data_IF_608542970389
#
_entry.id   IF_608542970389
#
_cell.length_a   1.000
_cell.length_b   1.000
_cell.length_c   1.000
_cell.angle_alpha   90.00
_cell.angle_beta   90.00
_cell.angle_gamma   90.00
#
_symmetry.space_group_name_H-M   'P 1'
#
loop_
_entity.id
_entity.type
_entity.pdbx_description
1 polymer ?
#
# COMPACT_ATOMS: atom_id res chain seq x y z
N UNK A 1 -21.86 -6.24 -1.54
CA UNK A 1 -21.36 -5.22 -2.42
C UNK A 1 -19.88 -5.29 -2.70
N UNK A 2 -19.46 -4.56 -4.08
CA UNK A 2 -18.34 -5.23 -4.57
C UNK A 2 -17.53 -3.65 -4.88
N UNK A 3 -16.54 -4.08 -4.41
CA UNK A 3 -15.04 -2.91 -4.34
C UNK A 3 -14.28 -3.13 -6.12
N UNK A 4 -13.77 -2.54 -6.36
CA UNK A 4 -13.11 -1.84 -7.36
C UNK A 4 -11.76 -1.68 -6.66
N UNK A 5 -10.27 -2.33 -7.20
CA UNK A 5 -8.52 -2.17 -6.57
C UNK A 5 -8.01 -0.96 -7.60
N UNK A 6 -7.68 0.14 -7.21
CA UNK A 6 -7.01 0.63 -8.04
C UNK A 6 -5.58 1.16 -7.17
N UNK A 7 -4.57 1.73 -8.16
CA UNK A 7 -3.48 1.52 -7.76
C UNK A 7 -3.04 3.71 -8.22
N UNK A 8 -2.78 4.36 -7.25
CA UNK A 8 -1.82 5.49 -7.48
C UNK A 8 -0.72 5.25 -8.20
N UNK A 9 -0.19 6.04 -9.54
CA UNK A 9 1.13 5.86 -9.99
C UNK A 9 2.51 5.57 -9.22
N UNK A 10 1.97 6.46 -7.96
CA UNK A 10 3.16 7.07 -7.21
C UNK A 10 3.39 4.82 -6.66
N UNK A 11 2.57 4.59 -6.26
CA UNK A 11 2.64 3.14 -5.79
C UNK A 11 3.38 2.57 -6.53
N UNK A 12 3.87 2.13 -7.94
CA UNK A 12 4.93 1.04 -8.68
C UNK A 12 6.19 2.10 -7.78
N UNK A 13 6.27 3.12 -7.85
CA UNK A 13 7.99 3.25 -7.23
C UNK A 13 8.04 2.71 -5.78
N UNK A 14 7.06 2.79 -5.31
CA UNK A 14 7.10 2.32 -4.03
C UNK A 14 7.66 0.73 -3.83
N UNK A 15 6.93 0.07 -4.68
CA UNK A 15 6.64 -1.07 -4.98
C UNK A 15 8.05 -2.11 -5.68
N UNK A 16 8.37 -0.93 -6.58
CA UNK A 16 10.28 -1.20 -7.25
C UNK A 16 11.51 -1.17 -6.18
N UNK A 17 10.92 0.05 -5.52
CA UNK A 17 12.16 0.10 -4.34
C UNK A 17 12.39 -0.59 -3.60
N UNK A 18 10.88 -1.40 -2.65
CA UNK A 18 10.82 -2.31 -1.84
C UNK A 18 11.96 -3.67 -2.73
N UNK A 19 11.46 -4.20 -3.77
CA UNK A 19 11.81 -5.09 -5.09
C UNK A 19 13.49 -5.68 -5.04
N UNK A 20 13.72 -3.92 -5.26
CA UNK A 20 14.97 -3.95 -5.10
C UNK A 20 16.19 -4.17 -4.31
N UNK A 21 15.35 -3.91 -3.01
CA UNK A 21 16.04 -3.56 -1.25
C UNK A 21 16.21 -5.34 -1.40
N UNK A 22 15.18 -5.99 -1.66
CA UNK A 22 15.03 -7.36 -0.98
C UNK A 22 15.87 -8.31 -1.95
N UNK A 23 15.98 -7.86 -3.41
CA UNK A 23 16.37 -8.52 -4.48
C UNK A 23 17.95 -8.11 -4.38
N UNK A 24 18.90 -7.43 -3.63
CA UNK A 24 19.93 -7.52 -3.24
C UNK A 24 20.11 -8.13 -2.51
N UNK A 25 19.24 -8.50 -1.01
CA UNK A 25 19.76 -9.17 0.08
C UNK A 25 19.76 -10.40 -0.48
N UNK A 26 18.91 -11.17 -1.26
CA UNK A 26 18.88 -12.68 -1.91
C UNK A 26 18.23 -12.90 -3.10
N UNK A 27 18.66 -13.57 -4.02
CA UNK A 27 17.75 -13.74 -5.39
C UNK A 27 17.13 -14.11 -4.95
N UNK A 28 15.86 -13.99 -5.93
CA UNK A 28 14.51 -14.26 -5.39
C UNK A 28 13.70 -13.76 -4.46
N UNK A 29 14.36 -12.49 -3.87
CA UNK A 29 13.52 -12.29 -2.39
C UNK A 29 12.83 -11.26 -3.30
N UNK A 30 13.39 -10.57 -3.71
CA UNK A 30 12.87 -9.09 -3.96
C UNK A 30 11.05 -10.27 -5.31
N UNK A 31 11.27 -10.95 -6.24
CA UNK A 31 10.02 -11.79 -6.63
C UNK A 31 9.45 -11.96 -5.58
N UNK A 32 9.67 -12.66 -4.08
CA UNK A 32 8.54 -12.79 -3.00
C UNK A 32 7.51 -12.00 -2.86
N UNK A 33 8.53 -10.67 -2.30
CA UNK A 33 7.79 -9.58 -2.46
C UNK A 33 6.51 -8.85 -3.24
N UNK A 34 7.28 -8.93 -4.13
CA UNK A 34 5.83 -8.41 -5.20
C UNK A 34 4.75 -9.49 -5.09
N UNK A 35 5.27 -10.39 -4.93
CA UNK A 35 3.68 -11.35 -4.70
C UNK A 35 2.98 -11.60 -3.55
N UNK A 36 3.66 -11.37 -2.57
CA UNK A 36 3.05 -11.14 -1.56
C UNK A 36 2.55 -9.74 -1.41
N UNK A 37 2.93 -8.51 -2.00
CA UNK A 37 2.13 -7.17 -2.06
C UNK A 37 0.81 -7.72 -2.87
N UNK A 38 1.22 -8.35 -3.77
CA UNK A 38 -0.51 -8.27 -4.83
C UNK A 38 -1.11 -8.88 -4.18
N UNK A 39 -0.80 -9.84 -3.42
CA UNK A 39 -1.79 -11.42 -2.98
C UNK A 39 -2.36 -10.53 -1.86
N UNK A 40 -1.86 -9.63 -1.10
CA UNK A 40 -2.11 -8.46 0.25
C UNK A 40 -2.93 -7.46 -0.36
N UNK A 41 -2.79 -6.98 -1.18
CA UNK A 41 -3.81 -5.69 -2.26
C UNK A 41 -4.98 -6.79 -2.96
N UNK A 42 -4.78 -7.43 -3.97
CA UNK A 42 -5.60 -8.42 -4.32
C UNK A 42 -7.10 -8.43 -3.20
N UNK A 43 -6.35 -8.39 -1.73
CA UNK A 43 -7.69 -9.47 -0.91
C UNK A 43 -8.48 -8.25 -0.51
N UNK A 44 -7.74 -6.90 -0.40
CA UNK A 44 -8.79 -5.88 0.08
C UNK A 44 -10.35 -5.87 -0.14
N UNK A 45 -10.38 -6.14 -1.36
CA UNK A 45 -12.39 -5.76 -2.01
C UNK A 45 -13.05 -6.69 -1.29
N UNK A 46 -12.15 -8.22 -0.83
CA UNK A 46 -13.22 -8.92 0.20
C UNK A 46 -13.63 -8.28 1.62
N UNK A 47 -13.14 -7.33 2.30
CA UNK A 47 -13.54 -6.86 3.19
C UNK A 47 -12.76 -5.77 3.93
N UNK A 48 -12.73 -4.66 2.95
CA UNK A 48 -11.91 -3.37 3.02
C UNK A 48 -12.22 -2.79 4.70
N UNK A 49 -13.35 -3.44 5.19
CA UNK A 49 -13.56 -2.26 6.51
C UNK A 49 -12.96 -3.18 7.82
N UNK A 50 -12.41 -3.96 7.40
CA UNK A 50 -11.89 -5.17 8.31
C UNK A 50 -10.20 -4.47 8.98
N UNK A 51 -9.90 -3.57 8.08
CA UNK A 51 -7.97 -2.55 8.83
C UNK A 51 -8.55 -1.90 8.81
N UNK A 52 -7.89 -1.31 9.66
CA UNK A 52 -8.14 -0.01 10.70
C UNK A 52 -7.58 1.38 9.93
N UNK A 53 -8.31 2.45 10.31
CA UNK A 53 -7.93 3.85 9.70
C UNK A 53 -7.01 3.74 10.72
N UNK A 54 -5.65 4.31 10.30
CA UNK A 54 -4.19 5.06 11.12
C UNK A 54 -3.82 6.32 10.86
N UNK A 55 -4.52 7.27 9.83
CA UNK A 55 -4.06 8.65 9.85
C UNK A 55 -5.46 9.26 9.16
N UNK A 56 -6.91 10.12 9.79
CA UNK A 56 -7.48 10.24 8.91
C UNK A 56 -8.54 9.39 8.14
N UNK A 57 -8.97 9.55 6.67
CA UNK A 57 -9.68 8.57 6.14
C UNK A 57 -9.01 6.81 5.19
N UNK A 58 -7.40 7.50 5.96
CA UNK A 58 -6.40 6.44 5.04
C UNK A 58 -6.52 5.29 5.96
N UNK A 59 -6.69 4.07 6.05
CA UNK A 59 -6.54 2.37 6.12
C UNK A 59 -5.39 1.82 5.87
N UNK A 60 -4.57 1.21 6.79
CA UNK A 60 -3.30 0.33 6.79
C UNK A 60 -4.07 -1.08 6.88
N UNK A 61 -3.11 -1.92 5.78
CA UNK A 61 -3.09 -3.38 5.93
C UNK A 61 -1.80 -4.16 6.25
N UNK A 62 -1.03 -4.33 6.75
CA UNK A 62 0.20 -4.88 7.30
C UNK A 62 0.40 -6.10 6.11
N UNK A 63 1.54 -6.07 5.36
CA UNK A 63 2.02 -7.57 4.90
C UNK A 63 2.47 -8.57 5.55
N UNK A 64 2.21 -9.25 5.10
CA UNK A 64 2.47 -11.28 5.46
C UNK A 64 4.07 -10.98 4.92
N UNK A 65 5.21 -11.53 6.45
CA UNK A 65 6.39 -11.52 5.96
C UNK A 65 7.60 -11.37 6.00
N UNK A 66 6.43 -9.58 5.56
CA UNK A 66 7.28 -8.13 5.26
C UNK A 66 6.99 -6.99 6.15
N UNK A 67 7.99 -6.19 6.74
CA UNK A 67 7.62 -4.90 7.71
C UNK A 67 6.46 -4.07 6.59
N UNK A 68 5.95 -4.35 6.07
CA UNK A 68 5.63 -3.29 4.89
C UNK A 68 4.14 -3.15 5.15
N UNK A 69 3.54 -1.98 5.08
CA UNK A 69 2.21 -1.67 5.07
C UNK A 69 1.70 -1.31 3.70
N UNK A 70 0.54 -1.81 3.25
CA UNK A 70 -0.27 -0.92 2.39
C UNK A 70 -0.96 -0.10 2.67
N UNK A 71 -1.00 1.26 2.46
CA UNK A 71 -2.19 2.35 2.84
C UNK A 71 -2.89 2.69 1.78
N UNK A 72 -4.30 2.78 2.21
CA UNK A 72 -5.43 2.90 1.27
C UNK A 72 -6.38 3.80 1.77
N UNK A 73 -7.75 4.26 0.65
CA UNK A 73 -8.62 4.92 1.08
C UNK A 73 -9.65 4.16 -0.06
N UNK A 74 -10.86 4.42 1.09
CA UNK A 74 -12.42 3.59 0.51
C UNK A 74 -13.09 4.97 -0.36
N UNK A 75 -13.41 5.00 -1.51
CA UNK A 75 -14.18 6.08 -1.96
C UNK A 75 -15.33 5.34 -2.71
N UNK A 76 -16.73 5.59 -2.45
CA UNK A 76 -18.01 4.93 -2.74
C UNK A 76 -17.45 3.26 -3.00
N UNK A 77 -17.27 2.52 -3.85
CA UNK A 77 -17.05 1.23 -4.15
C UNK A 77 -15.53 1.09 -4.51
N UNK A 78 -14.64 1.82 -4.56
CA UNK A 78 -13.36 2.27 -5.07
C UNK A 78 -12.54 1.86 -3.75
N UNK A 79 -11.40 1.03 -4.26
CA UNK A 79 -10.44 0.91 -3.00
C UNK A 79 -9.20 1.13 -3.90
N UNK A 80 -8.90 2.69 -3.34
CA UNK A 80 -7.60 3.18 -4.11
C UNK A 80 -6.21 3.43 -2.85
N UNK A 81 -5.19 1.90 -3.79
CA UNK A 81 -3.93 2.16 -2.56
C UNK A 81 -3.31 3.05 -2.90
N UNK A 82 -2.68 4.28 -1.90
CA UNK A 82 -2.30 5.00 -2.13
C UNK A 82 -0.49 5.23 -1.34
N UNK A 83 -0.17 4.12 -0.67
CA UNK A 83 1.33 3.78 -0.81
C UNK A 83 1.84 2.29 -0.14
N UNK A 84 2.77 2.52 -0.42
CA UNK A 84 3.47 1.04 0.21
C UNK A 84 4.66 1.28 0.57
N UNK A 85 4.81 1.40 2.50
CA UNK A 85 5.88 2.12 3.02
C UNK A 85 6.64 0.77 4.04
N UNK A 86 8.13 0.78 4.68
CA UNK A 86 7.87 -0.04 6.01
C UNK A 86 7.65 0.48 6.96
N UNK A 87 7.55 -0.75 7.69
CA UNK A 87 6.43 0.20 9.41
C UNK A 87 7.35 0.84 9.87
N UNK A 88 8.81 0.62 9.45
CA UNK A 88 10.16 1.43 10.63
C UNK A 88 10.21 3.25 9.89
N UNK A 89 9.22 3.17 8.69
CA UNK A 89 9.42 4.57 8.39
C UNK A 89 9.01 5.59 9.42
N UNK A 90 8.98 6.68 9.21
CA UNK A 90 9.40 7.83 10.18
C UNK A 90 7.55 8.13 9.94
N UNK A 91 6.94 8.12 11.01
CA UNK A 91 5.31 8.39 10.45
C UNK A 91 5.46 9.72 10.08
N UNK A 92 5.70 10.94 10.35
CA UNK A 92 5.49 12.04 9.89
C UNK A 92 5.63 12.00 8.09
N UNK A 93 6.60 11.88 7.78
CA UNK A 93 7.23 11.39 6.46
C UNK A 93 5.83 10.69 5.41
N UNK A 94 5.22 9.30 6.22
CA UNK A 94 4.31 8.33 6.00
C UNK A 94 3.18 9.78 5.67
N UNK A 95 2.63 10.24 6.87
CA UNK A 95 1.36 11.13 6.67
C UNK A 95 1.74 12.38 5.28
N UNK A 96 2.97 12.94 5.29
CA UNK A 96 3.01 14.02 4.37
C UNK A 96 2.95 13.46 3.19
N UNK A 97 3.41 11.95 3.09
CA UNK A 97 3.41 11.37 1.80
C UNK A 97 1.76 10.84 0.97
N UNK A 98 0.79 10.56 2.32
CA UNK A 98 -0.22 10.56 2.04
C UNK A 98 -1.25 11.18 1.60
N UNK A 99 -1.14 12.15 2.25
CA UNK A 99 -1.51 13.94 1.69
C UNK A 99 -1.54 14.19 0.25
N UNK A 100 -0.14 14.38 0.33
CA UNK A 100 0.24 14.94 -1.01
C UNK A 100 -0.33 13.98 -2.60
N UNK A 101 -0.05 12.66 -1.97
CA UNK A 101 -0.37 11.89 -3.31
C UNK A 101 -1.99 11.81 -3.44
N UNK A 102 -2.41 11.93 -2.16
CA UNK A 102 -4.15 12.27 -2.46
C UNK A 102 -4.61 13.19 -2.64
N UNK A 103 -4.03 14.70 -2.70
CA UNK A 103 -4.53 15.68 -3.23
C UNK A 103 -4.08 15.77 -4.74
N UNK A 104 -2.52 15.06 -5.00
CA UNK A 104 -2.67 15.08 -6.94
C UNK A 104 -4.02 13.97 -7.07
N UNK A 105 -4.56 13.29 -6.74
CA UNK A 105 -5.27 12.35 -7.25
C UNK A 105 -6.71 13.29 -7.71
N UNK A 106 -7.04 14.49 -6.82
CA UNK A 106 -8.42 15.39 -7.37
C UNK A 106 -8.17 15.83 -9.09
N UNK A 107 -9.30 15.89 -9.54
CA UNK A 107 -9.08 16.65 -10.81
C UNK A 107 -9.11 17.82 -10.61
#
# INVERSE_FOLDING_TARGET
>A
MTYTLHFLSEVEEDVIRGYVWYEDKSPGLGEEFLRVFYTCAEELPRNPLLYPKVYRDFQRRLLRRFPYAIYFTIKDSQIIVIGLFHCARNPRTIRLKLQTRKETERP
#
